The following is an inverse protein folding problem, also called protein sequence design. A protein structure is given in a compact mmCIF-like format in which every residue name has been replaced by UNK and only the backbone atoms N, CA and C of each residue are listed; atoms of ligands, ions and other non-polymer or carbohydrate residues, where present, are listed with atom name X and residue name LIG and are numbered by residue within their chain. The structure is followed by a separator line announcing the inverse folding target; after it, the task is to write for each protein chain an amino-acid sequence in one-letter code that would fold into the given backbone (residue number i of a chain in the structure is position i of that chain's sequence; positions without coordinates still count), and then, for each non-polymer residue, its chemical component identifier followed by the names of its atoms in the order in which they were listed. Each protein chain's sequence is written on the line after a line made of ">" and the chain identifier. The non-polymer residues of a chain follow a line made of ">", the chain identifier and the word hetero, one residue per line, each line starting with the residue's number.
data_IF_294861379726
#
_entry.id   IF_294861379726
#
_cell.length_a   1.000
_cell.length_b   1.000
_cell.length_c   1.000
_cell.angle_alpha   90.00
_cell.angle_beta   90.00
_cell.angle_gamma   90.00
#
_symmetry.space_group_name_H-M   'P 1'
#
loop_
_entity.id
_entity.type
_entity.pdbx_description
1 polymer ?
#
# COMPACT_ATOMS: atom_id res chain seq x y z
N UNK A 1 -6.14 -65.84 -16.98
CA UNK A 1 -5.61 -64.92 -16.83
C UNK A 1 -5.79 -63.40 -17.49
N UNK A 2 -6.88 -62.94 -18.40
CA UNK A 2 -7.38 -62.06 -18.94
C UNK A 2 -8.00 -61.29 -17.74
N UNK A 3 -8.59 -61.82 -16.83
CA UNK A 3 -9.48 -61.20 -16.00
C UNK A 3 -8.40 -59.81 -14.85
N UNK A 4 -7.66 -60.44 -14.11
CA UNK A 4 -6.66 -59.97 -13.43
C UNK A 4 -5.97 -58.91 -13.92
N UNK A 5 -5.85 -59.21 -15.35
CA UNK A 5 -4.95 -57.55 -16.25
C UNK A 5 -5.85 -56.25 -16.36
N UNK A 6 -7.28 -56.86 -16.92
CA UNK A 6 -8.49 -56.00 -16.31
C UNK A 6 -8.64 -55.09 -15.21
N UNK A 7 -8.30 -55.82 -14.24
CA UNK A 7 -8.33 -54.91 -12.40
C UNK A 7 -7.56 -54.43 -12.43
N UNK A 8 -6.38 -54.98 -12.82
CA UNK A 8 -4.97 -53.84 -12.77
C UNK A 8 -4.46 -53.07 -13.68
N UNK A 9 -5.30 -53.00 -14.61
CA UNK A 9 -5.29 -51.62 -15.48
C UNK A 9 -6.81 -50.90 -15.17
N UNK A 10 -7.64 -51.51 -14.69
CA UNK A 10 -9.00 -50.18 -14.01
C UNK A 10 -8.29 -49.39 -12.57
N UNK A 11 -7.73 -50.24 -12.19
CA UNK A 11 -6.98 -49.70 -10.88
C UNK A 11 -5.80 -48.24 -11.39
N UNK A 12 -5.23 -48.56 -12.51
CA UNK A 12 -4.16 -47.53 -13.03
C UNK A 12 -4.84 -46.58 -13.43
N UNK A 13 -5.96 -46.69 -13.63
CA UNK A 13 -6.98 -45.51 -14.45
C UNK A 13 -7.40 -44.71 -13.51
N UNK A 14 -7.99 -45.54 -12.73
CA UNK A 14 -8.52 -44.61 -11.35
C UNK A 14 -7.69 -43.66 -10.60
N UNK A 15 -5.96 -44.17 -10.17
CA UNK A 15 -5.08 -43.68 -9.89
C UNK A 15 -4.64 -42.22 -10.70
N UNK A 16 -4.64 -42.60 -12.00
CA UNK A 16 -4.35 -41.31 -13.19
C UNK A 16 -5.09 -40.28 -12.83
N UNK A 17 -6.86 -40.67 -12.71
CA UNK A 17 -8.16 -39.70 -12.84
C UNK A 17 -7.85 -39.11 -11.33
N UNK A 18 -7.39 -39.70 -10.17
CA UNK A 18 -7.18 -39.08 -9.56
C UNK A 18 -5.62 -38.32 -8.73
N UNK A 19 -4.96 -38.29 -9.62
CA UNK A 19 -3.76 -37.56 -9.60
C UNK A 19 -3.82 -36.29 -10.22
N UNK A 20 -4.94 -36.07 -11.48
CA UNK A 20 -5.64 -34.55 -12.20
C UNK A 20 -6.15 -34.13 -11.33
N UNK A 21 -7.13 -34.50 -11.07
CA UNK A 21 -7.79 -33.55 -10.25
C UNK A 21 -7.27 -32.75 -9.00
N UNK A 22 -6.54 -33.71 -8.08
CA UNK A 22 -5.67 -33.32 -7.17
C UNK A 22 -4.54 -32.29 -7.19
N UNK A 23 -4.38 -32.13 -8.37
CA UNK A 23 -3.28 -31.39 -9.56
C UNK A 23 -3.70 -29.72 -9.46
N UNK A 24 -5.08 -30.43 -10.25
CA UNK A 24 -6.05 -28.76 -10.10
C UNK A 24 -6.21 -27.63 -8.81
N UNK A 25 -6.38 -27.73 -7.34
CA UNK A 25 -6.65 -27.59 -6.44
C UNK A 25 -5.19 -26.85 -6.20
N UNK A 26 -4.22 -27.47 -6.20
CA UNK A 26 -2.51 -27.25 -5.44
C UNK A 26 -2.32 -26.01 -6.79
N UNK A 27 -2.56 -25.30 -7.81
CA UNK A 27 -2.01 -24.69 -8.37
C UNK A 27 -2.47 -22.92 -8.18
N UNK A 28 -3.54 -22.90 -7.64
CA UNK A 28 -4.23 -21.59 -6.85
C UNK A 28 -3.32 -21.40 -5.72
N UNK A 29 -3.34 -22.01 -5.01
CA UNK A 29 -2.56 -21.90 -3.49
C UNK A 29 -1.05 -22.02 -3.54
N UNK A 30 -0.59 -22.63 -4.91
CA UNK A 30 0.67 -21.86 -5.41
C UNK A 30 1.14 -20.77 -5.58
N UNK A 31 0.62 -20.62 -6.13
CA UNK A 31 0.01 -18.95 -7.36
C UNK A 31 -0.16 -17.53 -6.22
N UNK A 32 -1.17 -17.88 -5.23
CA UNK A 32 -1.67 -16.91 -4.16
C UNK A 32 -0.22 -16.92 -3.51
N UNK A 33 0.27 -17.34 -2.99
CA UNK A 33 1.61 -17.53 -2.00
C UNK A 33 2.73 -16.74 -2.41
N UNK A 34 2.73 -16.96 -4.02
CA UNK A 34 4.21 -16.03 -5.00
C UNK A 34 3.89 -14.88 -4.74
N UNK A 35 2.20 -14.64 -5.41
CA UNK A 35 2.13 -13.53 -5.12
C UNK A 35 2.31 -12.38 -3.70
N UNK A 36 1.94 -13.06 -2.52
CA UNK A 36 2.04 -12.61 -1.89
C UNK A 36 3.32 -12.20 -0.71
N UNK A 37 4.42 -12.90 -1.12
CA UNK A 37 5.90 -12.52 -0.89
C UNK A 37 6.63 -11.12 -1.63
N UNK A 38 6.09 -10.83 -2.69
CA UNK A 38 6.26 -9.68 -3.67
C UNK A 38 5.39 -8.28 -3.63
N UNK A 39 6.22 -8.50 -2.22
CA UNK A 39 5.59 -6.73 -1.82
C UNK A 39 5.54 -5.69 -2.88
N UNK A 40 5.15 -4.97 -3.86
CA UNK A 40 4.66 -3.95 -4.88
C UNK A 40 5.56 -2.77 -4.29
N UNK A 41 6.53 -2.33 -4.91
CA UNK A 41 7.18 -0.72 -4.42
C UNK A 41 5.91 0.18 -4.49
N UNK A 42 6.10 0.61 -2.76
CA UNK A 42 5.49 1.75 -2.78
C UNK A 42 6.11 2.88 -2.73
N UNK A 43 5.81 3.83 -3.63
CA UNK A 43 6.37 5.56 -3.51
C UNK A 43 6.11 6.85 -2.11
N UNK A 44 6.79 7.26 -1.58
CA UNK A 44 6.55 7.94 -0.89
C UNK A 44 5.57 9.03 -1.18
N UNK A 45 4.55 9.57 -0.66
CA UNK A 45 3.44 10.60 -0.85
C UNK A 45 3.78 11.86 0.04
N UNK A 46 4.38 12.92 -0.29
CA UNK A 46 3.78 14.19 0.53
C UNK A 46 2.95 14.36 0.32
N UNK A 47 2.04 14.89 1.42
CA UNK A 47 1.25 15.48 1.42
C UNK A 47 1.00 16.62 2.54
N UNK A 48 0.51 18.00 2.58
CA UNK A 48 0.48 18.94 3.48
C UNK A 48 1.37 20.47 3.03
N UNK A 49 1.58 21.35 3.80
CA UNK A 49 2.62 22.12 3.68
C UNK A 49 4.18 21.79 4.58
N UNK A 50 4.75 21.86 3.55
CA UNK A 50 6.39 21.39 4.19
C UNK A 50 6.52 23.12 5.06
N UNK A 51 6.70 23.02 5.95
CA UNK A 51 7.84 24.27 7.07
C UNK A 51 8.25 23.42 7.40
N UNK A 52 9.85 24.17 7.19
CA UNK A 52 10.78 23.81 7.73
C UNK A 52 11.51 24.56 9.19
N UNK A 53 12.90 24.52 9.41
CA UNK A 53 13.01 24.53 10.78
C UNK A 53 13.75 26.23 10.11
N UNK A 54 14.55 26.54 9.54
CA UNK A 54 14.81 27.85 8.62
C UNK A 54 13.62 28.60 8.73
N UNK A 55 12.09 28.13 8.04
CA UNK A 55 11.28 29.26 7.64
C UNK A 55 10.71 29.74 9.33
N UNK A 56 10.60 28.58 10.22
CA UNK A 56 10.08 28.99 11.60
C UNK A 56 10.94 29.68 12.15
N UNK A 57 12.37 30.09 12.17
CA UNK A 57 13.29 30.92 12.61
C UNK A 57 13.60 32.26 11.91
N UNK A 58 12.77 32.37 10.71
CA UNK A 58 12.72 33.81 9.92
C UNK A 58 11.22 34.11 10.90
N UNK A 59 10.79 33.63 11.46
CA UNK A 59 9.12 34.17 11.86
C UNK A 59 9.66 35.02 13.19
N UNK A 60 9.49 35.97 13.08
CA UNK A 60 9.18 37.17 14.67
C UNK A 60 7.99 37.42 14.78
N UNK A 61 7.87 38.15 16.22
CA UNK A 61 6.42 38.47 16.98
C UNK A 61 6.58 39.40 16.24
N UNK A 62 5.35 39.95 15.59
CA UNK A 62 4.36 41.41 15.11
C UNK A 62 4.85 40.88 13.59
N UNK A 63 5.42 40.16 13.20
CA UNK A 63 4.91 40.41 11.75
C UNK A 63 3.79 40.04 11.16
N UNK A 64 3.55 40.77 10.23
CA UNK A 64 1.94 40.88 9.29
C UNK A 64 1.83 39.53 8.37
N UNK A 65 0.45 39.44 8.37
CA UNK A 65 -0.18 38.12 7.86
C UNK A 65 0.26 37.91 6.61
N UNK A 66 0.72 39.03 5.50
CA UNK A 66 1.09 38.62 4.44
C UNK A 66 2.50 37.84 4.03
N UNK A 67 3.54 38.71 5.35
CA UNK A 67 4.75 38.25 5.30
C UNK A 67 5.64 36.76 5.70
N UNK A 68 4.26 36.41 6.88
CA UNK A 68 3.95 35.24 7.23
C UNK A 68 3.80 34.33 5.95
N UNK A 69 3.15 34.33 5.08
CA UNK A 69 2.67 33.93 4.20
C UNK A 69 3.90 33.84 3.08
N UNK A 70 4.05 34.67 2.91
CA UNK A 70 5.56 34.80 2.20
C UNK A 70 6.97 34.04 2.46
N UNK A 71 6.78 33.50 3.30
CA UNK A 71 8.18 32.83 4.22
C UNK A 71 7.22 31.32 4.69
N UNK A 72 6.20 31.06 4.73
CA UNK A 72 5.64 29.45 5.00
C UNK A 72 4.92 29.50 3.97
N UNK A 73 4.26 30.41 3.50
CA UNK A 73 3.44 29.82 1.92
C UNK A 73 1.65 29.78 2.57
N UNK A 74 0.57 29.65 1.84
CA UNK A 74 -0.51 29.57 1.91
C UNK A 74 -1.00 28.27 2.61
N UNK A 75 -1.79 29.02 4.06
CA UNK A 75 -2.31 27.42 5.04
C UNK A 75 -3.20 26.26 3.72
N UNK A 76 -3.33 25.09 4.04
CA UNK A 76 -4.16 24.27 3.43
C UNK A 76 -5.35 24.33 4.36
N UNK A 77 -5.64 23.98 5.28
CA UNK A 77 -6.73 24.78 6.35
C UNK A 77 -6.38 25.88 7.20
N UNK A 78 -7.58 26.42 6.62
CA UNK A 78 -8.44 27.94 7.79
C UNK A 78 -9.43 27.09 8.20
N UNK A 79 -9.26 27.67 9.61
CA UNK A 79 -10.53 27.10 10.93
C UNK A 79 -11.28 28.00 10.40
N UNK A 80 -13.21 27.84 9.68
CA UNK A 80 -13.82 28.47 9.40
C UNK A 80 -14.71 29.54 10.61
N UNK A 81 -13.98 28.74 11.96
CA UNK A 81 -14.83 29.38 12.77
C UNK A 81 -13.49 30.40 13.42
N UNK A 82 -11.90 30.02 13.34
CA UNK A 82 -10.85 31.13 13.66
C UNK A 82 -10.21 31.73 12.58
N UNK A 83 -10.86 32.94 12.46
CA UNK A 83 -9.74 33.76 10.91
C UNK A 83 -8.77 33.97 11.34
N UNK A 84 -8.18 34.37 12.96
CA UNK A 84 -6.93 34.64 13.06
C UNK A 84 -5.96 33.38 13.51
N UNK A 85 -6.39 32.27 13.67
CA UNK A 85 -5.79 31.02 14.06
C UNK A 85 -5.18 30.38 12.63
N UNK A 86 -3.95 30.20 11.70
CA UNK A 86 -3.65 29.16 10.91
C UNK A 86 -2.99 27.90 11.05
N UNK A 87 -3.12 26.66 10.86
CA UNK A 87 -2.47 25.61 10.96
C UNK A 87 -1.92 24.87 9.85
N UNK A 88 -0.40 24.73 10.08
CA UNK A 88 0.44 24.07 8.80
C UNK A 88 0.56 22.78 9.30
N UNK A 89 -0.21 21.82 8.64
CA UNK A 89 -0.03 20.61 9.40
C UNK A 89 0.67 19.62 7.60
N UNK A 90 1.62 19.41 8.32
CA UNK A 90 2.62 17.90 7.43
C UNK A 90 2.35 16.96 7.84
N UNK A 91 2.39 15.82 6.82
CA UNK A 91 2.62 14.36 6.62
C UNK A 91 3.07 13.86 5.98
N UNK A 92 4.33 13.11 6.22
CA UNK A 92 4.94 11.88 5.23
C UNK A 92 4.75 10.80 5.82
N UNK A 93 4.10 9.89 4.54
CA UNK A 93 3.87 8.40 4.82
C UNK A 93 5.23 7.57 4.25
N UNK A 94 6.17 7.07 5.06
CA UNK A 94 7.02 6.27 4.50
C UNK A 94 6.69 4.83 4.40
N UNK A 95 6.63 3.76 3.38
CA UNK A 95 6.08 2.04 3.21
C UNK A 95 6.89 1.98 4.10
#
# INVERSE_FOLDING_TARGET
>A
MYALAHRSARLGLFLLIGASVAACGSFDGASSRLVSVVTPYRMDVVQGNFVSHEQVQALQPGMGRQQVRDILGTPLVTSLFHADRWEYVFTLKRP
#
